data_IF_903677837035
#
_entry.id   IF_903677837035
#
_cell.length_a   1.000
_cell.length_b   1.000
_cell.length_c   1.000
_cell.angle_alpha   90.00
_cell.angle_beta   90.00
_cell.angle_gamma   90.00
#
_symmetry.space_group_name_H-M   'P 1'
#
loop_
_entity.id
_entity.type
_entity.pdbx_description
1 polymer ?
#
# COMPACT_ATOMS: atom_id res chain seq x y z
N UNK A 1 -13.23 13.06 -36.69
CA UNK A 1 -11.94 12.07 -35.54
C UNK A 1 -10.73 12.55 -35.78
N UNK A 2 -9.88 11.96 -34.60
CA UNK A 2 -8.73 12.48 -34.57
C UNK A 2 -7.97 11.51 -35.29
N UNK A 3 -6.64 11.55 -35.41
CA UNK A 3 -5.62 10.96 -35.81
C UNK A 3 -5.47 9.80 -34.62
N UNK A 4 -4.87 8.27 -35.02
CA UNK A 4 -5.00 7.29 -34.38
C UNK A 4 -2.81 8.10 -33.42
N UNK A 5 -3.11 7.46 -32.83
CA UNK A 5 -1.57 8.26 -32.08
C UNK A 5 -0.43 6.58 -32.65
N UNK A 6 0.70 7.81 -32.57
CA UNK A 6 2.09 6.76 -33.33
C UNK A 6 2.79 5.67 -31.94
N UNK A 7 3.00 5.25 -32.88
CA UNK A 7 3.63 4.16 -31.88
C UNK A 7 5.33 4.15 -31.36
N UNK A 8 5.66 4.40 -29.66
CA UNK A 8 7.05 4.81 -29.27
C UNK A 8 7.25 3.64 -28.60
N UNK A 9 8.76 3.60 -29.06
CA UNK A 9 9.78 3.16 -28.45
C UNK A 9 10.29 3.20 -27.19
N UNK A 10 9.58 2.47 -25.94
CA UNK A 10 10.17 3.24 -24.41
C UNK A 10 10.94 2.55 -24.25
N UNK A 11 12.17 3.07 -23.32
CA UNK A 11 13.30 2.38 -23.15
C UNK A 11 13.24 1.23 -22.13
N UNK A 12 13.52 0.40 -21.79
CA UNK A 12 13.51 -0.75 -20.72
C UNK A 12 11.96 -0.94 -20.22
N UNK A 13 10.97 -0.95 -21.65
CA UNK A 13 10.20 -1.25 -21.47
C UNK A 13 9.49 -2.73 -21.42
N UNK A 14 10.04 -3.83 -21.53
CA UNK A 14 10.24 -5.19 -21.51
C UNK A 14 10.12 -5.89 -20.06
N UNK A 15 11.64 -4.89 -19.23
CA UNK A 15 11.74 -5.31 -18.26
C UNK A 15 11.10 -4.75 -17.48
N UNK A 16 10.48 -3.23 -17.53
CA UNK A 16 9.47 -2.67 -16.85
C UNK A 16 8.38 -3.54 -16.37
N UNK A 17 7.84 -3.99 -17.75
CA UNK A 17 6.73 -4.96 -17.91
C UNK A 17 6.70 -6.30 -16.71
N UNK A 18 7.75 -6.70 -16.79
CA UNK A 18 8.26 -8.40 -16.63
C UNK A 18 8.01 -7.81 -14.52
N UNK A 19 8.89 -6.84 -14.62
CA UNK A 19 9.03 -6.41 -12.92
C UNK A 19 7.38 -6.06 -12.50
N UNK A 20 6.58 -5.29 -13.18
CA UNK A 20 5.17 -5.25 -12.98
C UNK A 20 4.13 -6.17 -12.75
N UNK A 21 4.75 -7.78 -13.42
CA UNK A 21 3.95 -8.56 -13.59
C UNK A 21 4.10 -9.23 -12.59
N UNK A 22 5.37 -9.26 -11.72
CA UNK A 22 5.82 -10.03 -10.73
C UNK A 22 5.61 -9.23 -9.45
N UNK A 23 5.01 -7.99 -9.63
CA UNK A 23 4.05 -7.15 -8.48
C UNK A 23 2.74 -7.13 -8.69
N UNK A 24 2.51 -7.47 -9.58
CA UNK A 24 0.60 -8.01 -9.75
C UNK A 24 1.01 -9.71 -9.03
N UNK A 25 1.19 -10.14 -9.52
CA UNK A 25 1.40 -11.57 -8.18
C UNK A 25 1.37 -11.82 -6.97
N UNK A 26 2.57 -10.40 -6.53
CA UNK A 26 2.41 -10.22 -4.50
C UNK A 26 1.15 -9.18 -4.15
N UNK A 27 0.67 -8.41 -5.61
CA UNK A 27 -0.45 -7.72 -5.15
C UNK A 27 -1.78 -8.73 -5.22
N UNK A 28 -2.10 -9.51 -6.06
CA UNK A 28 -3.28 -10.37 -5.61
C UNK A 28 -3.05 -11.09 -4.49
N UNK A 29 -1.81 -11.73 -3.83
CA UNK A 29 -1.72 -12.41 -2.75
C UNK A 29 -2.56 -11.43 -1.57
N UNK A 30 -1.55 -9.99 -1.61
CA UNK A 30 -1.98 -8.89 -1.08
C UNK A 30 -3.66 -8.69 -1.00
N UNK A 31 -4.29 -8.69 -1.93
CA UNK A 31 -5.60 -8.76 -2.57
C UNK A 31 -6.31 -9.66 -1.88
N UNK A 32 -6.33 -10.91 -1.92
CA UNK A 32 -6.61 -12.58 -1.20
C UNK A 32 -6.46 -12.41 0.23
N UNK A 33 -5.19 -12.05 1.14
CA UNK A 33 -5.15 -11.79 2.54
C UNK A 33 -6.11 -10.38 3.37
N UNK A 34 -5.93 -9.29 2.13
CA UNK A 34 -7.47 -8.12 2.68
C UNK A 34 -9.05 -8.26 2.52
N UNK A 35 -8.95 -9.17 1.72
CA UNK A 35 -10.45 -10.23 1.21
C UNK A 35 -10.87 -11.25 2.40
N UNK A 36 -9.90 -11.95 3.08
CA UNK A 36 -10.30 -12.55 4.23
C UNK A 36 -10.20 -11.95 5.84
N UNK A 37 -9.13 -10.99 5.84
CA UNK A 37 -9.62 -9.91 6.57
C UNK A 37 -11.03 -8.76 7.13
N UNK A 38 -11.41 -8.36 5.31
CA UNK A 38 -12.81 -8.19 5.66
C UNK A 38 -13.93 -9.54 5.97
N UNK A 39 -13.60 -10.66 5.46
CA UNK A 39 -14.72 -11.78 5.89
C UNK A 39 -15.02 -12.25 7.52
N UNK A 40 -13.87 -11.88 7.89
CA UNK A 40 -13.56 -11.95 9.11
C UNK A 40 -14.16 -10.51 10.32
N UNK A 41 -14.72 -9.60 9.37
CA UNK A 41 -14.55 -8.30 9.81
C UNK A 41 -13.36 -7.37 11.05
N UNK A 42 -12.52 -8.05 10.47
CA UNK A 42 -11.01 -7.43 11.06
C UNK A 42 -11.22 -5.56 10.49
N UNK A 43 -11.21 -5.76 8.86
CA UNK A 43 -11.42 -4.32 8.24
C UNK A 43 -12.66 -4.22 7.33
N UNK A 44 -12.75 -2.80 7.01
CA UNK A 44 -14.23 -3.13 5.94
C UNK A 44 -13.87 -2.29 4.92
N UNK A 45 -12.27 -1.78 4.64
CA UNK A 45 -11.56 -1.13 3.31
C UNK A 45 -10.09 -0.99 3.89
N UNK A 46 -9.69 -1.51 2.37
CA UNK A 46 -7.70 -1.67 2.45
C UNK A 46 -7.54 -0.30 3.43
N UNK A 47 -8.34 0.67 2.98
CA UNK A 47 -7.19 2.30 3.47
C UNK A 47 -7.30 2.37 5.02
N UNK A 48 -7.99 1.31 5.76
CA UNK A 48 -8.22 0.91 6.86
C UNK A 48 -6.90 0.02 7.50
N UNK A 49 -6.63 -0.80 6.67
CA UNK A 49 -5.67 -1.39 7.00
C UNK A 49 -3.87 -1.11 7.44
N UNK A 50 -3.34 -2.04 8.11
CA UNK A 50 -2.19 -2.31 8.65
C UNK A 50 -1.78 -3.45 7.81
N UNK A 51 -0.70 -3.30 6.98
CA UNK A 51 -0.17 -4.92 6.82
C UNK A 51 1.10 -5.35 6.82
N UNK A 52 1.83 -5.92 7.55
CA UNK A 52 3.00 -6.61 7.42
C UNK A 52 3.17 -7.71 6.78
N UNK A 53 4.33 -7.98 6.23
CA UNK A 53 4.58 -8.77 4.82
C UNK A 53 5.81 -9.27 5.20
N UNK A 54 5.93 -11.10 5.30
CA UNK A 54 7.35 -11.52 5.07
C UNK A 54 7.17 -12.07 4.35
N UNK A 55 7.93 -11.30 3.49
CA UNK A 55 8.36 -12.00 2.11
C UNK A 55 9.22 -12.88 1.67
N UNK A 56 9.11 -13.69 0.69
CA UNK A 56 9.66 -15.06 0.16
C UNK A 56 11.18 -14.10 -0.70
N UNK A 57 12.59 -14.78 -0.73
CA UNK A 57 13.54 -14.29 -1.79
C UNK A 57 12.98 -13.12 -2.75
N UNK A 58 12.65 -14.11 -3.59
CA UNK A 58 12.60 -12.95 -4.51
C UNK A 58 11.42 -12.13 -4.64
N UNK A 59 10.34 -12.24 -3.94
CA UNK A 59 9.27 -10.63 -3.19
C UNK A 59 10.03 -9.92 -2.35
N UNK A 60 10.80 -10.16 -1.52
CA UNK A 60 12.03 -8.93 -0.94
C UNK A 60 12.67 -8.37 -1.86
N UNK A 61 13.32 -9.05 -2.86
CA UNK A 61 14.23 -8.62 -3.64
C UNK A 61 13.33 -7.49 -4.50
N UNK A 62 12.27 -7.44 -5.25
CA UNK A 62 11.11 -7.07 -5.84
C UNK A 62 10.52 -5.49 -5.40
N UNK A 63 10.00 -5.93 -3.81
CA UNK A 63 10.00 -4.94 -2.80
C UNK A 63 11.21 -3.75 -2.83
N UNK A 64 12.60 -4.43 -2.78
CA UNK A 64 13.70 -3.42 -2.48
C UNK A 64 14.25 -2.71 -3.50
N UNK A 65 13.34 -3.73 -5.02
CA UNK A 65 13.60 -2.78 -6.23
C UNK A 65 12.63 -1.37 -6.39
N UNK A 66 11.70 -1.13 -5.78
CA UNK A 66 10.87 -0.67 -5.94
C UNK A 66 11.08 1.07 -4.77
N UNK A 67 11.45 2.16 -5.30
CA UNK A 67 11.78 3.56 -4.51
C UNK A 67 10.49 4.22 -4.35
N UNK A 68 9.14 3.57 -4.75
CA UNK A 68 7.84 4.69 -4.42
C UNK A 68 7.19 3.95 -3.33
N UNK A 69 6.62 4.62 -2.99
CA UNK A 69 5.68 4.25 -1.21
C UNK A 69 4.76 2.99 -1.96
N UNK A 70 5.27 1.79 -1.82
CA UNK A 70 4.68 0.74 -1.84
C UNK A 70 3.24 0.25 -0.95
N UNK A 71 3.05 1.30 -0.52
CA UNK A 71 1.62 0.75 0.76
C UNK A 71 0.65 1.48 -0.59
N UNK A 72 1.02 2.71 -0.91
CA UNK A 72 0.09 3.38 -1.46
C UNK A 72 -0.64 2.61 -3.06
N UNK A 73 0.72 1.62 -3.87
CA UNK A 73 -0.17 0.48 -4.62
C UNK A 73 -0.71 -0.48 -4.09
N UNK A 74 -0.44 -0.87 -2.61
CA UNK A 74 -1.85 -2.05 -2.09
C UNK A 74 -2.62 -1.00 -1.49
N UNK A 75 -3.05 0.31 -1.24
CA UNK A 75 -4.30 1.10 -0.69
C UNK A 75 -4.33 0.78 0.34
N UNK A 76 -2.82 0.82 1.59
CA UNK A 76 -3.17 0.83 2.63
C UNK A 76 -2.40 1.63 3.64
N UNK A 77 -3.13 1.97 4.86
CA UNK A 77 -2.49 3.01 5.74
C UNK A 77 -0.84 2.75 5.98
N UNK A 78 -0.70 1.51 6.50
CA UNK A 78 0.54 1.36 6.91
C UNK A 78 0.96 -0.31 6.40
N UNK A 79 2.13 -0.22 5.97
CA UNK A 79 2.69 -1.20 5.15
C UNK A 79 4.33 -1.52 6.40
N UNK A 80 4.54 -2.64 6.76
CA UNK A 80 5.82 -3.31 7.31
C UNK A 80 6.08 -4.59 6.51
N UNK A 81 7.54 -4.37 6.39
CA UNK A 81 8.13 -5.64 5.95
C UNK A 81 8.87 -5.98 7.05
N UNK A 82 8.87 -7.45 7.57
CA UNK A 82 8.95 -7.84 8.45
C UNK A 82 9.99 -8.61 7.59
N UNK A 83 10.68 -10.15 8.68
CA UNK A 83 12.12 -10.80 8.27
C UNK A 83 11.66 -11.75 7.70
N UNK A 84 11.78 -12.88 7.61
CA UNK A 84 11.68 -13.89 7.18
C UNK A 84 10.41 -15.16 7.36
N UNK A 85 9.89 -15.98 6.50
CA UNK A 85 8.58 -16.65 6.62
C UNK A 85 8.41 -17.51 7.91
N UNK A 86 9.40 -17.57 8.92
CA UNK A 86 9.50 -18.14 9.83
C UNK A 86 9.67 -17.27 10.90
N UNK A 87 9.72 -16.01 10.78
CA UNK A 87 9.83 -15.18 11.83
C UNK A 87 8.13 -14.53 12.05
N UNK A 88 7.32 -15.31 10.67
CA UNK A 88 5.71 -14.81 10.87
C UNK A 88 4.91 -14.97 12.24
N UNK A 89 4.17 -14.29 12.21
CA UNK A 89 3.36 -14.88 13.30
C UNK A 89 2.47 -15.96 12.65
N UNK A 90 1.78 -16.85 13.77
CA UNK A 90 1.01 -18.30 13.69
C UNK A 90 -0.17 -17.93 12.73
N UNK A 91 -1.08 -16.63 12.95
CA UNK A 91 -2.05 -15.98 12.73
C UNK A 91 -1.93 -15.35 10.63
N UNK A 92 -0.78 -15.78 10.99
CA UNK A 92 -0.07 -15.04 9.56
C UNK A 92 -0.54 -15.94 8.17
N UNK A 93 -1.61 -14.94 7.40
CA UNK A 93 -2.13 -15.82 5.96
C UNK A 93 -0.36 -16.35 5.18
N UNK A 94 -0.76 -17.78 4.46
CA UNK A 94 -0.14 -18.10 3.61
C UNK A 94 0.18 -17.84 2.21
N UNK A 95 1.01 -17.72 1.52
CA UNK A 95 0.50 -17.64 0.21
C UNK A 95 2.01 -17.70 -1.05
N UNK A 96 2.17 -17.90 -1.88
CA UNK A 96 2.92 -18.06 -2.75
C UNK A 96 4.43 -16.79 -2.51
N UNK A 97 4.30 -15.64 -2.68
CA UNK A 97 4.70 -14.66 -2.24
C UNK A 97 5.69 -14.67 -1.02
N UNK A 98 5.19 -15.24 -0.38
CA UNK A 98 5.15 -15.21 1.58
C UNK A 98 3.97 -15.26 2.27
N UNK A 99 4.00 -14.49 3.13
CA UNK A 99 3.40 -14.47 4.50
C UNK A 99 2.98 -13.02 4.90
N UNK A 100 1.62 -13.22 4.78
CA UNK A 100 1.02 -11.77 5.36
C UNK A 100 -0.06 -11.75 6.70
N UNK A 101 0.12 -10.57 7.25
CA UNK A 101 -0.77 -10.10 8.56
C UNK A 101 -1.40 -8.99 8.36
N UNK A 102 -2.69 -9.02 8.37
CA UNK A 102 -3.67 -7.67 8.30
C UNK A 102 -4.10 -7.43 9.53
N UNK A 103 -3.60 -6.17 9.80
CA UNK A 103 -4.19 -5.73 10.89
C UNK A 103 -5.13 -4.47 10.76
N UNK A 104 -5.52 -3.56 11.53
CA UNK A 104 -6.50 -2.59 11.50
C UNK A 104 -5.55 -1.70 11.86
N UNK A 105 -5.81 -0.23 10.95
CA UNK A 105 -4.45 0.55 11.24
C UNK A 105 -5.15 1.30 12.60
N UNK A 106 -3.68 1.64 13.35
CA UNK A 106 -3.96 2.82 14.19
C UNK A 106 -4.13 4.16 14.34
N UNK A 107 -5.02 4.67 14.63
CA UNK A 107 -5.33 6.16 14.53
C UNK A 107 -6.38 6.86 13.86
N UNK A 108 -6.57 8.19 13.46
CA UNK A 108 -8.01 8.41 12.95
C UNK A 108 -8.31 8.15 11.55
N UNK A 109 -9.05 8.44 11.17
CA UNK A 109 -9.46 8.62 9.51
C UNK A 109 -9.28 9.92 8.74
N UNK A 110 -8.14 10.45 7.74
CA UNK A 110 -8.18 11.70 7.58
C UNK A 110 -9.50 11.76 6.51
N UNK A 111 -9.95 12.71 6.97
CA UNK A 111 -11.72 13.37 6.00
C UNK A 111 -10.97 13.51 4.52
N UNK A 112 -9.33 14.35 4.30
CA UNK A 112 -9.43 14.23 2.82
C UNK A 112 -9.17 13.01 1.98
N UNK A 113 -8.10 12.52 2.80
CA UNK A 113 -7.83 11.12 1.95
C UNK A 113 -8.11 10.09 2.44
N UNK A 114 -8.81 9.72 3.37
CA UNK A 114 -9.40 8.89 4.10
C UNK A 114 -8.27 7.45 3.92
N UNK A 115 -7.17 7.58 4.31
CA UNK A 115 -6.40 7.07 5.62
C UNK A 115 -6.31 7.02 6.42
N UNK A 116 -5.74 6.26 7.31
CA UNK A 116 -5.84 6.20 8.75
C UNK A 116 -4.31 6.98 8.99
N UNK A 117 -4.08 7.45 9.90
CA UNK A 117 -2.58 8.49 10.28
C UNK A 117 -3.07 8.65 12.37
N UNK A 118 -1.64 8.42 12.74
CA UNK A 118 -1.79 8.92 14.44
C UNK A 118 -1.44 10.00 14.43
N UNK A 119 -1.11 10.85 13.24
CA UNK A 119 -0.78 12.70 13.47
C UNK A 119 -1.62 13.24 13.13
N UNK A 120 -3.13 12.62 12.90
CA UNK A 120 -4.47 13.41 12.98
C UNK A 120 -4.41 14.29 13.98
N UNK A 121 -4.83 15.17 13.61
CA UNK A 121 -5.17 16.65 15.08
C UNK A 121 -3.87 17.20 15.51
N UNK A 122 -2.72 17.01 15.01
CA UNK A 122 -1.23 17.92 15.21
C UNK A 122 -0.93 19.31 14.43
N UNK A 123 -2.16 19.19 13.23
CA UNK A 123 -2.13 20.45 12.54
C UNK A 123 -3.31 21.41 13.40
N UNK A 124 -2.99 22.22 14.26
CA UNK A 124 -4.15 23.15 14.65
C UNK A 124 -5.32 24.18 13.93
N UNK A 125 -4.60 24.45 12.69
CA UNK A 125 -5.59 24.97 11.18
C UNK A 125 -6.69 23.61 11.09
N UNK A 126 -6.10 22.39 10.60
CA UNK A 126 -6.56 21.22 10.30
C UNK A 126 -6.62 20.56 10.96
N UNK A 127 -7.58 20.15 11.90
CA UNK A 127 -7.14 19.09 13.09
C UNK A 127 -7.61 17.87 12.44
N UNK A 128 -8.97 17.89 11.38
CA UNK A 128 -9.38 16.76 10.74
C UNK A 128 -8.58 16.28 9.72
N UNK A 129 -7.51 16.73 9.66
CA UNK A 129 -6.42 16.44 8.25
C UNK A 129 -5.11 15.27 8.53
N UNK A 130 -4.60 14.25 8.15
CA UNK A 130 -3.14 13.91 8.02
C UNK A 130 -2.04 15.10 7.55
N UNK A 131 -1.09 15.07 8.03
CA UNK A 131 0.17 16.18 8.06
C UNK A 131 0.37 16.15 6.27
N UNK A 132 0.47 15.12 5.57
CA UNK A 132 0.36 15.41 4.07
C UNK A 132 -0.85 16.13 3.52
N UNK A 133 -2.26 15.76 3.81
CA UNK A 133 -3.45 16.36 3.58
C UNK A 133 -3.18 17.98 3.88
N UNK A 134 -3.14 18.32 5.41
CA UNK A 134 -2.75 19.56 5.87
C UNK A 134 -1.81 20.38 4.87
N UNK A 135 -0.14 19.83 4.70
CA UNK A 135 0.65 20.40 3.88
C UNK A 135 -0.27 20.91 2.21
N UNK A 136 -1.17 19.68 2.07
CA UNK A 136 -1.24 20.52 0.52
C UNK A 136 -2.43 21.41 0.63
N UNK A 137 -3.47 21.46 1.67
CA UNK A 137 -4.01 22.92 1.75
C UNK A 137 -3.31 23.86 2.55
N UNK A 138 -2.39 23.51 2.89
CA UNK A 138 -1.85 25.17 3.37
C UNK A 138 -0.87 25.49 2.24
N UNK A 139 -0.41 24.64 1.02
CA UNK A 139 0.50 25.28 -0.02
C UNK A 139 -0.43 25.71 -0.87
N UNK A 140 -2.16 24.77 -1.63
CA UNK A 140 -2.43 25.63 -2.64
C UNK A 140 -3.70 26.35 -2.17
N UNK A 141 -4.21 26.44 -1.29
CA UNK A 141 -5.83 26.27 -1.02
C UNK A 141 -5.99 27.57 0.09
N UNK A 142 -4.67 28.37 0.31
CA UNK A 142 -5.08 29.39 1.99
C UNK A 142 -5.54 30.72 0.99
N UNK A 143 -6.35 31.22 1.31
CA UNK A 143 -6.89 32.40 0.91
C UNK A 143 -5.99 33.27 2.07
#
# INVERSE_FOLDING_TARGET
LTDMPETRDIPNAKETEAKFDSFMKLRDDVLKALETARNEKIIGKSSVASLTLYPNEEAKALLSSIKEDVKQLFIVSELAIGGTEAEAPEDAQTFETGKIVVAQAEGETCERCRMVSKEIGQDADHPELCPRCAGIVKTYYQI
#
